data_IF_189002355440
#
_entry.id   IF_189002355440
#
_cell.length_a   1.000
_cell.length_b   1.000
_cell.length_c   1.000
_cell.angle_alpha   90.00
_cell.angle_beta   90.00
_cell.angle_gamma   90.00
#
_symmetry.space_group_name_H-M   'P 1'
#
loop_
_entity.id
_entity.type
_entity.pdbx_description
1 polymer ?
#
# COMPACT_ATOMS: atom_id res chain seq x y z
N UNK A 1 29.96 -4.39 -7.93
CA UNK A 1 28.85 -4.46 -6.70
C UNK A 1 27.52 -4.75 -7.25
N UNK A 2 26.97 -5.75 -7.44
CA UNK A 2 25.70 -6.06 -7.86
C UNK A 2 24.62 -5.62 -6.71
N UNK A 3 23.94 -3.82 -7.08
CA UNK A 3 23.31 -3.54 -5.86
C UNK A 3 21.66 -4.36 -6.80
N UNK A 4 21.65 -5.19 -5.48
CA UNK A 4 19.89 -6.12 -5.55
C UNK A 4 19.41 -4.64 -5.96
N UNK A 5 17.76 -5.31 -6.67
CA UNK A 5 16.98 -4.30 -7.14
C UNK A 5 16.35 -3.55 -5.79
N UNK A 6 16.22 -2.84 -5.83
CA UNK A 6 15.36 -1.49 -4.77
C UNK A 6 13.80 -2.47 -5.22
N UNK A 7 13.02 -2.88 -4.43
CA UNK A 7 12.09 -3.38 -4.59
C UNK A 7 10.80 -2.41 -3.27
N UNK A 8 10.04 -2.02 -4.82
CA UNK A 8 8.81 -1.56 -4.08
C UNK A 8 7.78 -2.37 -4.15
N UNK A 9 6.88 -2.82 -3.23
CA UNK A 9 5.47 -3.55 -3.27
C UNK A 9 4.33 -2.48 -2.96
N UNK A 10 3.03 -2.43 -4.00
CA UNK A 10 2.25 -1.47 -4.13
C UNK A 10 0.81 -2.67 -3.47
N UNK A 11 0.47 -2.23 -2.94
CA UNK A 11 -0.90 -3.44 -2.48
C UNK A 11 -1.91 -2.29 -2.61
N UNK A 12 -2.49 -3.36 -3.39
CA UNK A 12 -3.83 -2.33 -3.97
C UNK A 12 -4.75 -3.18 -5.11
N UNK A 13 -5.68 -3.28 -5.68
CA UNK A 13 -6.64 -3.35 -6.48
C UNK A 13 -7.11 -2.44 -7.65
N UNK A 14 -6.85 -1.04 -7.29
CA UNK A 14 -6.93 0.36 -7.86
C UNK A 14 -6.10 0.53 -9.05
N UNK A 15 -6.98 0.60 -10.02
CA UNK A 15 -5.38 0.65 -11.50
C UNK A 15 -4.93 1.96 -11.44
N UNK A 16 -6.09 3.18 -10.96
CA UNK A 16 -5.03 4.47 -11.29
C UNK A 16 -3.91 4.47 -9.94
N UNK A 17 -3.92 3.61 -8.90
CA UNK A 17 -3.07 3.77 -8.16
C UNK A 17 -1.76 3.00 -8.39
N UNK A 18 -1.70 2.06 -9.16
CA UNK A 18 -1.15 0.98 -10.08
C UNK A 18 -0.17 1.83 -11.32
N UNK A 19 -1.12 2.78 -12.05
CA UNK A 19 -0.80 3.33 -13.37
C UNK A 19 -0.05 4.35 -12.38
N UNK A 20 0.20 5.51 -11.40
CA UNK A 20 0.86 6.33 -10.74
C UNK A 20 1.55 5.63 -10.95
N UNK A 21 1.71 4.69 -9.64
CA UNK A 21 2.86 4.69 -8.82
C UNK A 21 4.05 3.34 -9.94
N UNK A 22 3.43 3.00 -10.99
CA UNK A 22 4.23 2.95 -12.01
C UNK A 22 5.51 3.44 -13.01
N UNK A 23 4.47 4.56 -13.02
CA UNK A 23 4.95 5.86 -13.93
C UNK A 23 6.30 6.98 -12.69
N UNK A 24 6.14 6.45 -11.35
CA UNK A 24 7.03 6.84 -10.66
C UNK A 24 8.28 6.25 -10.05
N UNK A 25 8.15 4.84 -10.08
CA UNK A 25 9.00 4.18 -9.70
C UNK A 25 9.92 3.47 -10.85
N UNK A 26 9.64 3.55 -12.03
CA UNK A 26 10.26 3.77 -13.40
C UNK A 26 11.06 4.77 -13.56
N UNK A 27 11.06 5.90 -12.70
CA UNK A 27 12.50 7.02 -12.70
C UNK A 27 13.03 6.96 -11.35
N UNK A 28 13.02 6.13 -10.82
CA UNK A 28 13.53 5.92 -9.02
C UNK A 28 14.52 4.52 -8.97
N UNK A 29 14.28 3.64 -10.68
CA UNK A 29 15.04 2.73 -10.74
C UNK A 29 14.18 1.23 -9.57
N UNK A 30 13.27 1.69 -8.99
CA UNK A 30 12.38 0.58 -8.24
C UNK A 30 11.97 -0.59 -9.17
N UNK A 31 12.15 -2.01 -8.61
CA UNK A 31 11.31 -3.21 -9.15
C UNK A 31 10.04 -2.77 -8.58
N UNK A 32 8.83 -2.49 -9.30
CA UNK A 32 7.36 -2.85 -8.57
C UNK A 32 7.20 -3.81 -8.88
N UNK A 33 6.44 -4.52 -7.70
CA UNK A 33 5.74 -5.29 -7.74
C UNK A 33 4.54 -4.91 -6.83
N UNK A 34 3.18 -5.91 -7.13
CA UNK A 34 1.81 -5.59 -7.02
C UNK A 34 1.27 -6.55 -6.92
N UNK A 35 0.47 -6.13 -5.38
CA UNK A 35 0.12 -7.43 -4.74
C UNK A 35 -1.59 -7.03 -4.75
N UNK A 36 -2.56 -7.44 -5.44
CA UNK A 36 -4.03 -7.55 -5.55
C UNK A 36 -4.60 -7.84 -4.08
N UNK A 37 -4.28 -8.65 -3.34
CA UNK A 37 -4.14 -9.03 -2.11
C UNK A 37 -3.44 -9.26 -1.38
N UNK A 38 -4.25 -9.36 0.19
CA UNK A 38 -3.54 -9.70 1.68
C UNK A 38 -2.38 -10.72 1.71
N UNK A 39 -3.06 -11.76 1.41
CA UNK A 39 -2.34 -13.26 1.02
C UNK A 39 -0.88 -12.77 0.41
N UNK A 40 -0.75 -12.42 -0.66
CA UNK A 40 -0.04 -12.20 -2.12
C UNK A 40 0.85 -11.03 -1.04
N UNK A 41 0.17 -9.78 -0.97
CA UNK A 41 1.32 -9.27 -0.01
C UNK A 41 2.11 -9.58 1.08
N UNK A 42 1.49 -10.30 1.87
CA UNK A 42 2.54 -10.97 2.82
C UNK A 42 3.45 -11.78 2.65
N UNK A 43 3.59 -12.72 1.69
CA UNK A 43 4.49 -13.27 1.07
C UNK A 43 5.42 -12.58 -0.06
N UNK A 44 5.00 -11.31 -0.16
CA UNK A 44 6.24 -10.41 -1.19
C UNK A 44 6.59 -9.29 0.26
N UNK A 45 5.78 -9.25 1.47
CA UNK A 45 6.28 -8.11 2.35
C UNK A 45 7.60 -7.74 2.94
N UNK A 46 8.09 -8.82 3.50
CA UNK A 46 9.78 -8.77 4.22
C UNK A 46 10.74 -8.56 2.48
N UNK A 47 10.52 -8.63 1.15
CA UNK A 47 11.38 -8.92 0.82
C UNK A 47 11.27 -7.19 -0.35
N UNK A 48 10.64 -6.21 -0.23
CA UNK A 48 10.32 -5.12 -0.11
C UNK A 48 11.05 -4.39 0.82
N UNK A 49 11.31 -3.19 0.14
CA UNK A 49 12.38 -2.20 0.68
C UNK A 49 11.24 -1.09 0.95
N UNK A 50 10.02 -0.63 0.42
CA UNK A 50 9.63 -0.19 0.40
C UNK A 50 7.52 -0.31 0.52
N UNK A 51 7.26 -0.20 1.46
CA UNK A 51 5.84 -1.09 0.93
C UNK A 51 4.48 0.46 1.02
N UNK A 52 3.94 0.35 -0.13
CA UNK A 52 2.62 1.31 -0.46
C UNK A 52 1.45 0.56 -0.29
N UNK A 53 0.59 0.73 0.62
CA UNK A 53 -1.11 0.32 0.52
C UNK A 53 -2.02 1.18 0.12
N UNK A 54 -2.77 0.79 -0.67
CA UNK A 54 -3.55 1.35 -1.09
C UNK A 54 -4.86 1.20 -0.06
N UNK A 55 -5.89 2.48 -0.07
CA UNK A 55 -6.70 2.62 1.06
C UNK A 55 -7.73 1.84 0.37
N UNK A 56 -7.48 1.41 -0.63
CA UNK A 56 -8.97 -0.01 -0.73
C UNK A 56 -8.55 -1.28 0.01
N UNK A 57 -7.49 -1.36 0.08
CA UNK A 57 -6.77 -2.97 1.05
C UNK A 57 -6.76 -2.96 2.05
N UNK A 58 -6.22 -1.42 2.69
CA UNK A 58 -5.39 -1.37 4.12
C UNK A 58 -6.49 -1.74 5.52
N UNK A 59 -7.90 -1.58 5.25
CA UNK A 59 -8.20 -2.29 6.23
C UNK A 59 -8.06 -3.85 6.10
N UNK A 60 -7.93 -4.45 5.04
CA UNK A 60 -8.72 -5.67 4.93
C UNK A 60 -6.92 -6.44 5.17
N UNK A 61 -6.01 -5.55 5.09
CA UNK A 61 -4.74 -6.03 5.77
C UNK A 61 -4.41 -5.98 7.04
N UNK A 62 -5.23 -5.33 7.56
CA UNK A 62 -5.08 -5.26 8.92
C UNK A 62 -5.99 -6.60 9.77
N UNK A 63 -7.28 -6.82 9.03
CA UNK A 63 -7.87 -8.02 9.35
C UNK A 63 -6.96 -9.13 9.07
N UNK A 64 -6.16 -9.35 7.84
CA UNK A 64 -5.37 -10.49 7.76
C UNK A 64 -3.88 -10.29 8.26
N UNK A 65 -4.02 -9.37 8.92
CA UNK A 65 -2.97 -9.90 9.82
C UNK A 65 -1.50 -9.83 9.15
N UNK A 66 -1.65 -8.68 8.12
CA UNK A 66 -0.35 -8.83 7.36
C UNK A 66 0.82 -7.97 7.86
N UNK A 67 2.16 -8.18 7.97
CA UNK A 67 3.05 -7.81 8.87
C UNK A 67 2.94 -6.13 9.30
N UNK A 68 3.09 -5.48 10.47
CA UNK A 68 3.66 -4.38 10.31
C UNK A 68 4.94 -3.46 10.38
N UNK A 69 5.33 -2.66 10.18
CA UNK A 69 6.55 -2.21 9.29
C UNK A 69 6.46 -0.50 9.49
N UNK A 70 7.79 -0.39 9.96
CA UNK A 70 7.69 1.77 10.20
C UNK A 70 7.98 2.20 8.72
N UNK A 71 8.09 1.55 7.35
CA UNK A 71 8.12 2.35 6.37
C UNK A 71 7.50 1.94 5.55
N UNK A 72 6.05 1.94 5.90
CA UNK A 72 4.71 2.22 5.10
C UNK A 72 4.09 3.45 4.67
N UNK A 73 3.28 3.76 3.82
CA UNK A 73 2.60 4.77 2.90
C UNK A 73 1.13 3.88 2.95
N UNK A 74 0.11 4.53 3.38
CA UNK A 74 -1.21 4.40 3.18
C UNK A 74 -1.60 5.42 2.03
N UNK A 75 -1.91 5.20 1.04
CA UNK A 75 -2.36 6.01 0.11
C UNK A 75 -3.97 5.77 -0.63
N UNK A 76 -4.45 6.99 -0.23
CA UNK A 76 -5.77 7.39 -0.94
C UNK A 76 -6.02 7.99 -2.70
N UNK A 77 -6.63 7.48 -3.41
CA UNK A 77 -6.82 8.13 -4.62
C UNK A 77 -8.18 8.53 -4.12
N UNK A 78 -7.91 9.98 -3.92
CA UNK A 78 -9.23 11.05 -4.46
C UNK A 78 -9.79 10.87 -6.24
N UNK A 79 -11.22 10.62 -5.60
CA UNK A 79 -12.14 11.38 -7.29
C UNK A 79 -12.63 12.29 -6.95
N UNK A 80 -12.01 13.06 -8.01
CA UNK A 80 -12.03 14.08 -8.37
C UNK A 80 -13.15 14.42 -9.53
N UNK A 81 -14.12 13.56 -9.10
CA UNK A 81 -15.78 13.74 -9.69
C UNK A 81 -16.71 14.00 -8.74
N UNK A 82 -16.71 15.03 -8.67
CA UNK A 82 -17.82 16.27 -7.75
C UNK A 82 -19.12 15.36 -8.13
N UNK A 83 -20.20 15.07 -6.85
CA UNK A 83 -21.76 14.54 -7.06
C UNK A 83 -21.14 13.14 -6.55
N UNK A 84 -21.76 13.19 -5.03
CA UNK A 84 -21.96 11.88 -4.18
C UNK A 84 -20.44 11.15 -3.57
N UNK A 85 -20.74 11.56 -2.32
CA UNK A 85 -19.55 10.19 -1.67
C UNK A 85 -20.36 8.48 -2.56
N UNK A 86 -19.08 8.46 -2.91
CA UNK A 86 -18.78 7.31 -3.62
C UNK A 86 -19.50 5.90 -2.45
N UNK A 87 -20.52 5.47 -2.67
CA UNK A 87 -20.84 4.01 -1.98
C UNK A 87 -19.46 2.91 -1.53
N UNK A 88 -18.61 2.89 -0.08
CA UNK A 88 -17.55 2.64 -0.18
C UNK A 88 -15.90 3.46 0.19
N UNK A 89 -16.67 4.60 -0.28
CA UNK A 89 -15.35 5.84 0.44
C UNK A 89 -15.06 5.31 1.82
N UNK A 90 -13.61 4.83 2.26
CA UNK A 90 -12.87 4.70 3.28
C UNK A 90 -13.06 6.29 4.34
N UNK A 91 -14.01 6.54 5.26
CA UNK A 91 -13.85 7.50 6.02
C UNK A 91 -12.02 7.81 5.92
N UNK A 92 -11.86 9.51 6.61
CA UNK A 92 -10.36 9.15 6.45
C UNK A 92 -9.46 8.93 7.92
N UNK A 93 -10.89 9.54 8.99
CA UNK A 93 -10.42 8.59 10.30
C UNK A 93 -10.09 6.85 10.34
N UNK A 94 -10.96 6.56 9.20
CA UNK A 94 -10.58 4.94 8.94
C UNK A 94 -9.26 4.82 8.39
N UNK A 95 -8.87 5.64 7.57
CA UNK A 95 -7.56 5.48 6.84
C UNK A 95 -6.38 5.49 7.81
N UNK A 96 -6.22 6.94 9.14
CA UNK A 96 -5.46 7.32 9.61
C UNK A 96 -5.16 5.46 10.82
N UNK A 97 -6.53 5.13 11.29
CA UNK A 97 -6.37 4.11 11.96
C UNK A 97 -5.68 2.49 11.25
N UNK A 98 -6.21 2.16 9.84
CA UNK A 98 -5.44 1.63 9.35
C UNK A 98 -3.95 1.99 9.22
N UNK A 99 -3.73 3.21 8.84
CA UNK A 99 -2.28 3.54 8.80
C UNK A 99 -1.23 3.39 10.00
N UNK A 100 -1.77 3.60 11.09
CA UNK A 100 -1.38 3.03 12.62
C UNK A 100 -1.12 1.67 13.06
N UNK A 101 -2.21 1.10 12.78
CA UNK A 101 -2.05 -0.59 12.61
C UNK A 101 -0.94 -0.83 11.92
N UNK A 102 -1.12 -0.63 10.38
CA UNK A 102 0.25 -1.34 9.67
C UNK A 102 1.47 -0.76 9.98
N UNK A 103 1.70 0.49 10.50
CA UNK A 103 3.39 1.25 10.91
C UNK A 103 3.71 0.61 11.94
N UNK A 104 2.88 0.57 13.13
CA UNK A 104 3.40 0.95 14.59
C UNK A 104 4.17 -0.72 14.63
N UNK A 105 5.36 -0.73 14.96
CA UNK A 105 6.00 -1.61 15.01
C UNK A 105 5.72 -2.42 16.58
N UNK A 106 6.02 -3.54 16.18
CA UNK A 106 6.19 -4.09 18.07
C UNK A 106 7.38 -3.71 18.60
N UNK A 107 7.44 -3.22 19.50
CA UNK A 107 8.72 -2.97 20.43
C UNK A 107 8.25 -4.30 21.84
N UNK A 108 8.91 -5.45 21.25
CA UNK A 108 8.83 -5.72 22.73
C UNK A 108 10.21 -5.44 23.08
#
# INVERSE_FOLDING_TARGET
MSHSPRVLLLVTTDPRLMKHTKAVVDSLRFDLRVAESPLIARDLWEGAELVSVGSDLAGKCVENLVPRRSHLLVVHVSSEVGLGVAAGSISERDMWRHAVALGSSQSC
#
